data_IF_236906851017
#
_entry.id   IF_236906851017
#
_cell.length_a   1.000
_cell.length_b   1.000
_cell.length_c   1.000
_cell.angle_alpha   90.00
_cell.angle_beta   90.00
_cell.angle_gamma   90.00
#
_symmetry.space_group_name_H-M   'P 1'
#
loop_
_entity.id
_entity.type
_entity.pdbx_description
1 polymer ?
#
# COMPACT_ATOMS: atom_id res chain seq x y z
N UNK A 1 -18.97 1.15 -7.41
CA UNK A 1 -18.37 0.11 -6.62
C UNK A 1 -17.09 0.73 -6.64
N UNK A 2 -16.45 0.56 -5.38
CA UNK A 2 -15.19 1.23 -4.92
C UNK A 2 -14.64 0.04 -5.30
N UNK A 3 -13.68 -0.31 -6.25
CA UNK A 3 -12.42 -1.26 -6.48
C UNK A 3 -11.19 0.08 -5.89
N UNK A 4 -11.09 -0.68 -4.66
CA UNK A 4 -9.58 0.05 -4.40
C UNK A 4 -9.21 -1.57 -4.53
N UNK A 5 -8.00 -2.07 -4.73
CA UNK A 5 -7.52 -2.77 -4.37
C UNK A 5 -6.84 -3.35 -3.01
N UNK A 6 -7.06 -4.41 -2.36
CA UNK A 6 -7.16 -4.94 -1.43
C UNK A 6 -8.67 -5.40 -0.40
N UNK A 7 -8.36 -5.69 0.41
CA UNK A 7 -9.83 -6.36 1.12
C UNK A 7 -10.82 -6.00 1.10
N UNK A 8 -11.80 -6.89 0.27
CA UNK A 8 -13.65 -6.66 0.39
C UNK A 8 -13.85 -6.64 1.96
N UNK A 9 -15.07 -6.05 1.89
CA UNK A 9 -16.03 -5.48 3.29
C UNK A 9 -16.45 -7.10 3.04
N UNK A 10 -15.74 -8.28 4.06
CA UNK A 10 -15.89 -9.52 4.55
C UNK A 10 -17.22 -9.34 5.06
N UNK A 11 -18.19 -8.27 5.65
CA UNK A 11 -19.65 -8.53 6.34
C UNK A 11 -20.54 -8.17 5.43
N UNK A 12 -20.27 -7.54 4.32
CA UNK A 12 -20.70 -7.37 2.71
C UNK A 12 -20.92 -9.29 2.32
N UNK A 13 -20.04 -9.63 2.64
CA UNK A 13 -20.06 -11.46 1.87
C UNK A 13 -20.40 -12.37 2.60
N UNK A 14 -19.98 -12.06 4.18
CA UNK A 14 -20.86 -13.01 4.96
C UNK A 14 -22.29 -12.94 5.04
N UNK A 15 -22.96 -11.64 5.48
CA UNK A 15 -24.16 -11.38 4.84
C UNK A 15 -24.37 -11.81 3.79
N UNK A 16 -24.16 -11.98 2.50
CA UNK A 16 -24.77 -12.93 1.64
C UNK A 16 -24.82 -14.29 1.36
N UNK A 17 -23.93 -14.73 2.43
CA UNK A 17 -23.94 -16.04 2.35
C UNK A 17 -24.32 -16.91 3.47
N UNK A 18 -25.03 -16.07 4.53
CA UNK A 18 -25.71 -16.29 6.02
C UNK A 18 -24.73 -17.25 6.76
N UNK A 19 -23.65 -16.85 6.56
CA UNK A 19 -22.32 -17.55 7.88
C UNK A 19 -21.86 -16.47 8.40
N UNK A 20 -22.46 -17.49 9.81
CA UNK A 20 -22.04 -16.66 11.16
C UNK A 20 -20.24 -16.48 11.40
N UNK A 21 -20.04 -15.52 11.77
CA UNK A 21 -18.71 -14.73 13.06
C UNK A 21 -17.77 -15.86 12.23
N UNK A 22 -16.49 -15.04 11.41
CA UNK A 22 -15.12 -15.57 11.07
C UNK A 22 -14.55 -15.40 12.61
N UNK A 23 -13.74 -15.88 12.77
CA UNK A 23 -12.55 -15.53 13.47
C UNK A 23 -11.66 -14.52 12.91
N UNK A 24 -10.62 -13.99 13.61
CA UNK A 24 -9.52 -12.39 13.17
C UNK A 24 -8.80 -12.96 12.16
N UNK A 25 -7.89 -14.31 12.40
CA UNK A 25 -6.99 -14.92 11.70
C UNK A 25 -7.07 -15.99 11.08
N UNK A 26 -7.60 -16.75 11.92
CA UNK A 26 -8.03 -18.49 11.49
C UNK A 26 -9.03 -18.77 12.05
N UNK A 27 -9.56 -20.01 11.61
CA UNK A 27 -11.35 -20.71 12.04
C UNK A 27 -10.86 -21.60 12.54
N UNK A 28 -11.49 -22.14 13.70
CA UNK A 28 -11.84 -23.29 14.39
C UNK A 28 -12.10 -24.73 13.16
N UNK A 29 -11.44 -25.51 12.66
CA UNK A 29 -12.23 -26.57 11.54
C UNK A 29 -12.79 -27.62 12.58
N UNK A 30 -12.14 -28.58 13.38
CA UNK A 30 -12.41 -29.73 14.51
C UNK A 30 -11.54 -29.38 15.31
N UNK A 31 -12.26 -29.45 16.78
CA UNK A 31 -11.25 -28.99 18.06
C UNK A 31 -10.19 -28.38 18.27
N UNK A 32 -8.90 -28.52 18.63
CA UNK A 32 -7.84 -27.61 19.11
C UNK A 32 -7.69 -27.44 17.33
N UNK A 33 -7.92 -27.59 16.02
CA UNK A 33 -7.31 -27.46 14.66
C UNK A 33 -8.14 -26.36 14.11
N UNK A 34 -6.65 -25.08 13.48
CA UNK A 34 -7.54 -24.14 13.02
C UNK A 34 -6.48 -23.92 11.60
N UNK A 35 -7.55 -23.31 10.42
CA UNK A 35 -7.76 -23.39 9.06
C UNK A 35 -7.04 -21.54 8.68
N UNK A 36 -6.31 -21.21 7.75
CA UNK A 36 -6.29 -20.10 7.25
C UNK A 36 -5.94 -19.71 5.75
N UNK A 37 -6.04 -19.35 5.15
CA UNK A 37 -6.18 -19.45 3.23
C UNK A 37 -5.46 -17.62 2.96
N UNK A 38 -4.05 -17.62 2.75
CA UNK A 38 -3.71 -16.56 2.07
C UNK A 38 -3.46 -16.43 1.12
N UNK A 39 -3.16 -15.67 -0.10
CA UNK A 39 -2.65 -15.41 -1.52
C UNK A 39 -1.67 -14.72 -1.71
N UNK A 40 -0.63 -15.19 -2.17
CA UNK A 40 1.14 -14.38 -2.10
C UNK A 40 1.06 -14.17 -3.57
N UNK A 41 0.67 -12.74 -3.83
CA UNK A 41 0.77 -12.64 -5.18
C UNK A 41 1.90 -10.73 -5.71
N UNK A 42 2.14 -11.08 -6.93
CA UNK A 42 3.15 -9.90 -6.77
C UNK A 42 4.67 -9.84 -6.36
N UNK A 43 4.90 -10.35 -5.81
CA UNK A 43 6.29 -10.96 -4.99
C UNK A 43 7.25 -11.20 -6.09
N UNK A 44 8.51 -11.24 -6.03
CA UNK A 44 9.37 -11.61 -6.80
C UNK A 44 9.41 -12.97 -7.05
N UNK A 45 9.66 -13.49 -7.53
CA UNK A 45 9.56 -15.16 -8.01
C UNK A 45 10.72 -15.97 -7.00
N UNK A 46 11.72 -15.35 -6.65
CA UNK A 46 12.79 -15.76 -5.67
C UNK A 46 12.16 -15.67 -4.09
N UNK A 47 11.10 -15.26 -4.00
CA UNK A 47 10.29 -14.84 -2.66
C UNK A 47 9.32 -15.15 -2.83
N UNK A 48 8.56 -15.94 -3.89
CA UNK A 48 7.06 -16.15 -3.68
C UNK A 48 7.04 -17.94 -2.83
N UNK A 49 7.84 -18.43 -2.91
CA UNK A 49 7.41 -19.63 -2.00
C UNK A 49 7.96 -19.12 -0.70
N UNK A 50 8.86 -18.36 -0.13
CA UNK A 50 8.76 -17.68 1.23
C UNK A 50 7.29 -17.01 1.56
N UNK A 51 7.17 -16.19 0.65
CA UNK A 51 6.10 -15.36 1.21
C UNK A 51 4.70 -15.87 1.16
N UNK A 52 4.09 -17.27 0.00
CA UNK A 52 2.98 -18.14 0.14
C UNK A 52 3.41 -18.83 1.48
N UNK A 53 4.83 -19.43 1.73
CA UNK A 53 4.21 -19.63 3.22
C UNK A 53 4.04 -19.11 4.47
N UNK A 54 4.86 -17.65 4.96
CA UNK A 54 5.07 -17.06 5.93
C UNK A 54 3.40 -16.03 5.94
N UNK A 55 3.07 -15.76 5.00
CA UNK A 55 1.54 -15.32 5.31
C UNK A 55 0.53 -15.77 5.65
N UNK A 56 0.53 -17.08 5.39
CA UNK A 56 -0.78 -17.51 5.85
C UNK A 56 -0.36 -18.44 7.27
N UNK A 57 1.07 -19.03 7.47
CA UNK A 57 1.41 -19.51 8.93
C UNK A 57 2.02 -18.37 9.72
N UNK A 58 2.01 -17.67 9.90
CA UNK A 58 2.00 -16.53 10.61
C UNK A 58 0.18 -16.09 11.36
N UNK A 59 -1.01 -16.34 9.99
CA UNK A 59 -2.22 -16.19 10.93
C UNK A 59 -2.44 -17.70 12.12
N UNK A 60 -1.52 -18.53 11.49
CA UNK A 60 -2.27 -19.61 12.46
C UNK A 60 -1.14 -19.42 13.57
N UNK A 61 0.06 -18.77 13.64
CA UNK A 61 0.88 -18.04 14.88
C UNK A 61 0.47 -17.67 15.54
N UNK A 62 -0.17 -16.39 15.01
CA UNK A 62 -1.11 -15.26 16.13
C UNK A 62 -1.92 -15.69 16.76
N UNK A 63 -2.45 -16.81 16.22
CA UNK A 63 -3.98 -17.61 16.84
C UNK A 63 -3.06 -18.44 17.77
N UNK A 64 -2.07 -18.41 18.08
CA UNK A 64 -1.54 -19.57 19.05
C UNK A 64 -1.38 -20.83 18.82
N UNK A 65 -1.49 -21.22 17.59
CA UNK A 65 -1.38 -22.29 17.07
C UNK A 65 0.20 -22.76 16.49
N UNK A 66 0.09 -23.83 15.91
CA UNK A 66 1.30 -24.39 15.42
C UNK A 66 0.93 -24.73 13.86
N UNK A 67 2.00 -24.05 13.39
CA UNK A 67 1.42 -24.85 11.76
C UNK A 67 1.87 -26.06 11.73
N UNK A 68 1.05 -26.76 11.21
CA UNK A 68 0.97 -28.74 11.33
C UNK A 68 1.23 -29.40 9.82
N UNK A 69 0.03 -28.65 9.10
CA UNK A 69 -0.18 -28.83 7.45
C UNK A 69 0.07 -27.69 7.03
N UNK A 70 0.14 -28.24 5.01
CA UNK A 70 -0.35 -27.06 4.22
C UNK A 70 -0.78 -27.55 2.98
N UNK A 71 -1.27 -26.95 2.83
CA UNK A 71 -1.74 -27.06 0.94
C UNK A 71 -1.33 -25.82 0.16
N UNK A 72 -1.04 -26.30 -1.04
CA UNK A 72 -0.25 -25.32 -1.70
C UNK A 72 -1.20 -25.21 -3.24
N UNK A 73 -1.53 -24.11 -3.97
CA UNK A 73 -2.10 -24.02 -4.78
C UNK A 73 -1.06 -22.92 -6.36
N UNK A 74 -0.65 -23.40 -6.84
CA UNK A 74 0.38 -22.75 -7.52
C UNK A 74 -0.53 -22.19 -9.05
N UNK A 75 -0.40 -20.90 -9.04
CA UNK A 75 -1.49 -20.56 -10.75
C UNK A 75 -0.55 -20.00 -11.21
N UNK A 76 0.20 -19.95 -12.26
CA UNK A 76 0.96 -19.25 -13.40
C UNK A 76 0.62 -18.60 -14.86
N UNK A 77 1.13 -17.40 -15.03
CA UNK A 77 0.96 -17.06 -16.68
C UNK A 77 1.45 -18.16 -17.66
N UNK A 78 0.48 -18.41 -18.79
CA UNK A 78 1.12 -19.05 -19.89
C UNK A 78 2.50 -19.04 -20.10
N UNK A 79 3.27 -19.70 -20.68
CA UNK A 79 4.75 -20.04 -20.89
C UNK A 79 5.88 -19.79 -19.66
N UNK A 80 5.35 -19.51 -18.52
CA UNK A 80 5.92 -19.09 -17.35
C UNK A 80 7.12 -20.26 -17.30
N UNK A 81 8.65 -20.07 -16.69
CA UNK A 81 9.39 -21.26 -17.17
C UNK A 81 8.92 -22.33 -15.77
N UNK A 82 9.27 -23.55 -16.29
CA UNK A 82 9.34 -24.72 -15.31
C UNK A 82 10.28 -24.75 -14.36
N UNK A 83 11.77 -24.63 -14.83
CA UNK A 83 12.64 -23.97 -13.66
C UNK A 83 12.48 -22.89 -12.36
N UNK A 84 11.51 -22.26 -12.85
CA UNK A 84 11.33 -20.74 -12.11
C UNK A 84 10.11 -21.48 -11.00
N UNK A 85 9.25 -22.47 -11.38
CA UNK A 85 8.33 -23.04 -10.74
C UNK A 85 8.49 -23.71 -9.96
N UNK A 86 9.83 -24.77 -10.01
CA UNK A 86 10.73 -25.29 -9.27
C UNK A 86 11.53 -24.83 -8.23
N UNK A 87 11.91 -23.18 -8.19
CA UNK A 87 12.73 -22.91 -7.37
C UNK A 87 11.91 -22.16 -6.44
N UNK A 88 10.48 -21.92 -7.07
CA UNK A 88 9.45 -21.67 -6.24
C UNK A 88 8.95 -22.39 -5.27
N UNK A 89 8.78 -23.81 -5.17
CA UNK A 89 8.40 -24.87 -5.08
C UNK A 89 9.08 -25.25 -3.80
N UNK A 90 10.73 -25.42 -4.48
CA UNK A 90 11.64 -25.85 -3.25
C UNK A 90 11.99 -24.71 -2.06
N UNK A 91 11.85 -23.45 -2.10
CA UNK A 91 11.69 -22.71 -1.42
C UNK A 91 10.63 -22.28 -0.22
N UNK A 92 9.42 -22.94 -1.13
CA UNK A 92 8.52 -23.12 0.14
C UNK A 92 8.37 -24.16 0.68
N UNK A 93 8.84 -25.58 0.32
CA UNK A 93 9.05 -26.58 1.35
C UNK A 93 10.16 -26.40 2.32
N UNK A 94 10.97 -25.31 1.69
CA UNK A 94 12.83 -25.23 3.15
C UNK A 94 11.58 -24.36 4.02
N UNK A 95 10.72 -23.76 3.86
CA UNK A 95 9.88 -23.36 4.89
C UNK A 95 9.10 -23.52 6.09
N UNK A 96 8.26 -24.89 4.95
CA UNK A 96 8.12 -26.30 5.68
C UNK A 96 8.83 -26.92 6.67
N UNK A 97 10.11 -27.46 6.03
CA UNK A 97 11.04 -28.41 7.34
C UNK A 97 11.34 -27.45 8.06
N UNK A 98 11.77 -25.92 8.16
CA UNK A 98 11.98 -25.02 9.06
C UNK A 98 11.38 -24.59 9.94
N UNK A 99 9.76 -24.81 10.28
CA UNK A 99 8.79 -24.78 10.84
C UNK A 99 8.21 -26.05 11.34
N UNK A 100 8.56 -27.13 10.48
CA UNK A 100 8.25 -28.82 10.47
C UNK A 100 6.72 -28.81 10.79
N UNK A 101 6.40 -28.01 9.53
CA UNK A 101 4.94 -27.96 8.93
C UNK A 101 5.10 -29.00 7.49
N UNK A 102 3.80 -29.77 7.24
CA UNK A 102 4.09 -30.86 6.37
C UNK A 102 2.72 -30.66 5.22
N UNK A 103 3.49 -30.17 3.58
CA UNK A 103 2.69 -30.28 2.79
C UNK A 103 2.23 -31.90 2.24
N UNK A 104 0.78 -31.63 2.54
CA UNK A 104 -0.23 -32.48 2.43
C UNK A 104 -0.82 -32.84 0.79
N UNK A 105 -0.92 -31.93 0.02
CA UNK A 105 -1.65 -31.53 -0.64
C UNK A 105 -1.47 -30.49 -1.95
N UNK A 106 -1.99 -29.79 -3.13
CA UNK A 106 -2.06 -28.89 -3.80
C UNK A 106 -1.98 -29.24 -5.22
N UNK A 107 -1.95 -28.37 -5.90
CA UNK A 107 -2.65 -28.05 -7.46
C UNK A 107 -1.01 -26.88 -7.81
N UNK A 108 -1.00 -27.02 -9.25
CA UNK A 108 0.08 -26.83 -9.64
C UNK A 108 -0.12 -26.57 -11.52
N UNK A 109 -0.62 -25.38 -11.52
CA UNK A 109 -0.75 -25.02 -13.55
C UNK A 109 -0.36 -23.69 -13.91
N UNK A 110 -0.66 -23.81 -15.01
CA UNK A 110 -0.43 -22.31 -15.85
C UNK A 110 -2.03 -21.94 -16.83
N UNK A 111 -2.39 -21.21 -16.80
CA UNK A 111 -3.67 -20.46 -17.09
C UNK A 111 -3.37 -19.09 -17.97
N UNK A 112 -4.39 -19.17 -19.22
CA UNK A 112 -4.65 -18.45 -20.17
C UNK A 112 -5.28 -16.96 -18.69
N UNK A 113 -5.09 -16.09 -19.20
CA UNK A 113 -5.46 -14.78 -18.48
C UNK A 113 -5.00 -14.51 -17.20
N UNK A 114 -3.87 -15.25 -16.49
CA UNK A 114 -3.25 -14.78 -15.35
C UNK A 114 -2.08 -13.86 -15.85
N UNK A 115 -1.65 -13.07 -15.46
CA UNK A 115 -0.91 -11.78 -15.46
C UNK A 115 0.54 -11.71 -14.54
N UNK A 116 0.47 -12.63 -13.41
CA UNK A 116 1.14 -12.82 -12.55
C UNK A 116 0.97 -13.85 -11.71
N UNK A 117 2.06 -14.59 -11.47
CA UNK A 117 2.19 -15.95 -10.16
C UNK A 117 1.17 -15.68 -9.17
N UNK A 118 0.28 -16.87 -8.74
CA UNK A 118 -0.33 -16.67 -7.65
C UNK A 118 -0.67 -17.74 -7.04
N UNK A 119 -0.13 -17.50 -5.55
CA UNK A 119 0.24 -19.14 -4.83
C UNK A 119 -0.69 -18.55 -3.79
N UNK A 120 -1.78 -19.64 -3.84
CA UNK A 120 -2.53 -19.59 -2.40
C UNK A 120 -2.59 -20.80 -1.56
N UNK A 121 -2.03 -20.41 -0.47
CA UNK A 121 -2.02 -21.34 0.83
C UNK A 121 -2.51 -21.42 2.00
N UNK A 122 -3.33 -22.79 1.85
CA UNK A 122 -4.06 -23.13 3.05
C UNK A 122 -2.93 -23.77 4.21
N UNK A 123 -2.81 -23.09 5.47
CA UNK A 123 -1.96 -23.50 6.27
C UNK A 123 -3.21 -24.56 7.87
N UNK A 124 -3.49 -25.46 7.96
CA UNK A 124 -3.60 -25.94 9.12
C UNK A 124 -2.48 -26.23 10.41
N UNK A 125 -3.44 -26.11 11.48
CA UNK A 125 -2.21 -26.11 12.42
C UNK A 125 -3.01 -25.84 13.90
N UNK A 126 -2.35 -26.67 14.81
CA UNK A 126 -2.89 -27.54 15.83
C UNK A 126 -2.93 -26.42 16.54
N UNK A 127 -4.10 -25.44 17.74
CA UNK A 127 -4.24 -24.77 18.78
C UNK A 127 -3.26 -25.48 19.77
N UNK A 128 -2.29 -24.32 20.50
CA UNK A 128 -1.78 -24.06 21.61
C UNK A 128 -1.85 -24.18 23.08
N UNK A 129 -2.63 -22.71 22.76
CA UNK A 129 -3.64 -21.74 23.50
C UNK A 129 -4.61 -21.33 23.16
N UNK A 130 -5.91 -20.67 24.28
CA UNK A 130 -6.93 -19.79 23.54
C UNK A 130 -6.31 -18.38 23.29
N UNK A 131 -6.93 -18.18 22.71
CA UNK A 131 -7.02 -16.31 23.10
C UNK A 131 -7.79 -16.00 23.80
N UNK A 132 -7.96 -14.71 24.33
CA UNK A 132 -8.35 -14.27 25.20
C UNK A 132 -8.60 -12.67 25.26
N UNK A 133 -10.15 -12.30 25.36
CA UNK A 133 -11.07 -11.84 24.78
C UNK A 133 -10.03 -10.09 25.51
N UNK A 134 -10.06 -9.13 24.63
CA UNK A 134 -9.39 -7.78 24.90
C UNK A 134 -10.49 -7.30 26.24
N UNK A 135 -10.27 -6.55 26.82
CA UNK A 135 -10.64 -6.02 28.04
C UNK A 135 -10.73 -4.55 28.30
N UNK A 136 -11.33 -3.80 28.69
CA UNK A 136 -11.03 -2.37 28.95
C UNK A 136 -9.77 -2.30 30.09
N UNK A 137 -8.80 -1.20 29.95
CA UNK A 137 -7.62 -0.97 30.69
C UNK A 137 -6.26 -2.53 29.98
N UNK A 138 -6.22 -3.32 29.06
CA UNK A 138 -5.66 -3.76 28.31
C UNK A 138 -4.77 -2.49 27.58
N UNK A 139 -3.68 -3.12 27.55
CA UNK A 139 -2.21 -2.30 26.45
C UNK A 139 -2.68 -2.70 25.52
N UNK A 140 -2.58 -1.57 24.40
CA UNK A 140 -2.07 -1.90 23.29
C UNK A 140 -0.16 -2.02 22.84
N UNK A 141 0.01 -2.87 22.48
CA UNK A 141 1.44 -2.68 22.32
C UNK A 141 1.54 -3.40 20.49
N UNK A 142 2.99 -2.43 20.11
CA UNK A 142 3.29 -2.61 18.41
C UNK A 142 5.03 -3.04 18.83
N UNK A 143 4.33 -4.56 18.12
CA UNK A 143 6.18 -5.11 17.96
C UNK A 143 6.69 -5.25 16.77
N UNK A 144 7.94 -4.73 16.87
CA UNK A 144 8.50 -4.82 15.40
C UNK A 144 8.69 -3.13 15.02
N UNK A 145 8.64 -2.66 14.12
CA UNK A 145 8.57 -1.47 13.50
C UNK A 145 7.89 -0.82 12.32
N UNK A 146 7.01 -0.05 12.24
CA UNK A 146 6.11 0.05 10.76
C UNK A 146 7.20 1.00 9.33
N UNK A 147 6.84 0.14 8.61
CA UNK A 147 7.28 1.12 7.33
C UNK A 147 8.32 -0.02 6.80
N UNK A 148 9.05 -0.97 7.18
CA UNK A 148 10.05 -1.72 6.35
C UNK A 148 9.93 -2.70 5.17
N UNK A 149 8.21 -2.94 4.87
CA UNK A 149 7.94 -3.62 3.94
C UNK A 149 7.74 -2.63 2.36
N UNK A 150 7.20 -1.46 3.46
CA UNK A 150 6.69 -0.19 2.75
C UNK A 150 8.45 0.40 1.98
N UNK A 151 9.31 0.69 2.55
CA UNK A 151 10.62 1.47 2.54
C UNK A 151 11.37 -0.11 1.35
N UNK A 152 10.81 -1.52 1.27
CA UNK A 152 11.79 -2.32 0.17
C UNK A 152 10.42 -2.14 -1.23
N UNK A 153 9.24 -1.61 -1.03
CA UNK A 153 8.16 -1.73 -2.03
C UNK A 153 8.32 -0.36 -2.66
N UNK A 154 9.45 0.46 -1.95
CA UNK A 154 9.70 1.87 -2.78
C UNK A 154 11.37 1.90 -3.23
N UNK A 155 12.02 0.94 -3.25
CA UNK A 155 12.87 0.51 -3.82
C UNK A 155 14.45 0.66 -2.84
N UNK A 156 14.02 0.48 -1.67
CA UNK A 156 15.00 0.02 -0.73
C UNK A 156 15.49 -1.06 -0.81
N UNK A 157 16.90 -1.14 -0.63
CA UNK A 157 17.82 -2.63 -0.52
C UNK A 157 17.62 -3.45 0.72
N UNK A 158 16.32 -3.94 0.88
CA UNK A 158 15.93 -4.68 2.20
C UNK A 158 16.01 -6.15 1.63
N UNK A 159 16.56 -7.03 2.50
CA UNK A 159 16.50 -8.94 2.07
C UNK A 159 14.53 -9.11 2.78
N UNK A 160 13.93 -9.18 2.08
CA UNK A 160 12.46 -9.99 1.69
C UNK A 160 12.39 -11.10 2.45
N UNK A 161 13.49 -11.65 2.97
CA UNK A 161 13.03 -12.52 3.72
C UNK A 161 13.05 -12.41 5.20
N UNK A 162 13.53 -11.31 5.98
CA UNK A 162 13.44 -10.43 6.98
C UNK A 162 11.75 -9.78 7.33
N UNK A 163 11.16 -10.00 5.89
CA UNK A 163 9.84 -9.34 6.08
C UNK A 163 8.51 -10.36 6.63
N UNK A 164 8.78 -11.10 7.84
CA UNK A 164 7.56 -11.71 8.71
C UNK A 164 7.90 -11.82 9.81
N UNK A 165 6.88 -11.69 10.43
CA UNK A 165 6.46 -11.22 12.07
C UNK A 165 6.41 -13.17 12.73
N UNK A 166 6.23 -14.22 11.76
CA UNK A 166 6.82 -15.21 11.59
C UNK A 166 7.45 -16.06 13.16
N UNK A 167 8.52 -15.65 13.13
CA UNK A 167 9.39 -16.61 14.17
C UNK A 167 9.15 -15.97 15.07
N UNK A 168 8.58 -14.67 15.33
CA UNK A 168 8.42 -13.66 16.44
C UNK A 168 7.08 -13.95 17.11
N UNK A 169 5.94 -13.93 16.35
CA UNK A 169 4.67 -14.79 16.36
C UNK A 169 4.97 -15.96 17.56
N UNK A 170 5.30 -16.66 17.08
CA UNK A 170 5.48 -18.66 17.68
C UNK A 170 6.33 -18.34 19.00
N UNK A 171 7.31 -17.49 19.10
CA UNK A 171 7.92 -16.82 20.27
C UNK A 171 7.19 -16.27 21.31
N UNK A 172 6.52 -15.71 20.94
CA UNK A 172 5.66 -14.44 21.79
C UNK A 172 4.35 -15.88 21.84
N UNK A 173 3.87 -16.75 21.82
CA UNK A 173 2.60 -17.17 22.10
C UNK A 173 2.86 -18.10 23.27
N UNK A 174 3.78 -17.84 24.28
CA UNK A 174 3.95 -18.14 25.21
C UNK A 174 4.46 -17.01 26.54
N UNK A 175 4.48 -15.99 25.79
CA UNK A 175 5.02 -14.85 26.38
C UNK A 175 3.62 -14.42 27.86
N UNK A 176 4.04 -14.01 29.23
CA UNK A 176 3.19 -13.59 30.10
C UNK A 176 2.56 -12.42 30.00
N UNK A 177 0.76 -12.61 30.49
CA UNK A 177 0.19 -11.71 30.37
C UNK A 177 -0.03 -11.23 29.08
N UNK A 178 0.43 -11.74 27.62
CA UNK A 178 -0.15 -11.57 26.26
C UNK A 178 -1.41 -12.30 25.94
N UNK A 179 -2.61 -11.45 25.87
CA UNK A 179 -4.26 -12.20 25.46
C UNK A 179 -4.28 -12.45 24.08
N UNK A 180 -3.76 -11.61 23.06
CA UNK A 180 -3.91 -11.67 21.56
C UNK A 180 -2.87 -10.69 20.81
N UNK A 181 -2.60 -11.57 19.85
CA UNK A 181 -1.92 -11.23 18.70
C UNK A 181 -2.79 -10.93 16.91
N UNK A 182 -1.89 -9.83 16.05
CA UNK A 182 -2.59 -9.76 15.01
C UNK A 182 -1.50 -9.47 13.99
N UNK A 183 -1.18 -9.68 13.30
CA UNK A 183 -0.30 -9.41 12.18
C UNK A 183 -1.15 -7.81 11.97
N UNK A 184 -0.23 -7.00 10.93
CA UNK A 184 0.19 -5.69 10.49
C UNK A 184 0.24 -5.90 9.37
N UNK A 185 -0.81 -6.32 8.16
CA UNK A 185 -0.75 -6.26 6.66
C UNK A 185 -1.06 -5.41 5.96
N UNK A 186 -1.88 -5.46 4.65
CA UNK A 186 -2.45 -4.35 4.08
C UNK A 186 -3.70 -3.27 5.08
N UNK A 187 -3.10 -2.19 4.42
CA UNK A 187 -4.12 -1.20 5.61
C UNK A 187 -3.28 -1.32 6.89
N UNK A 188 -1.89 -1.19 7.25
CA UNK A 188 -1.40 -1.11 8.20
C UNK A 188 -1.62 -1.03 9.51
N UNK A 189 -1.34 -0.39 10.33
CA UNK A 189 -1.79 -0.37 11.72
C UNK A 189 -3.00 -0.19 11.77
N UNK A 190 -3.43 0.56 11.79
CA UNK A 190 -4.92 1.52 11.31
C UNK A 190 -5.46 0.26 11.09
N UNK A 191 -5.84 -0.48 9.90
CA UNK A 191 -6.61 -1.39 9.75
C UNK A 191 -6.58 -3.03 10.70
N UNK A 192 -4.95 -3.42 11.23
CA UNK A 192 -5.00 -4.25 12.24
C UNK A 192 -5.51 -4.03 13.30
N UNK A 193 -6.12 -2.43 13.73
CA UNK A 193 -6.89 -2.40 15.19
C UNK A 193 -8.08 -2.15 14.92
N UNK A 194 -8.47 -1.85 13.86
CA UNK A 194 -10.04 -1.52 13.48
C UNK A 194 -10.56 -3.27 13.37
N UNK A 195 -9.66 -4.57 12.19
CA UNK A 195 -9.35 -5.64 12.47
C UNK A 195 -10.02 -6.25 13.96
N UNK A 196 -9.10 -5.93 15.43
CA UNK A 196 -9.11 -6.46 16.50
C UNK A 196 -10.38 -5.90 16.92
N UNK A 197 -10.77 -4.28 16.99
CA UNK A 197 -11.54 -4.03 17.63
C UNK A 197 -13.19 -4.09 16.69
N UNK A 198 -13.02 -4.87 15.67
CA UNK A 198 -14.34 -4.96 14.72
C UNK A 198 -14.77 -6.31 15.15
N UNK A 199 -13.79 -7.68 15.67
CA UNK A 199 -13.72 -9.18 15.64
C UNK A 199 -14.22 -9.13 17.66
N UNK A 200 -13.72 -8.49 18.04
CA UNK A 200 -13.83 -8.07 19.64
C UNK A 200 -14.91 -7.41 20.31
N UNK A 201 -15.57 -6.52 18.99
CA UNK A 201 -16.53 -6.05 20.02
C UNK A 201 -16.00 -4.68 21.01
N UNK A 202 -14.35 -3.78 20.55
CA UNK A 202 -14.21 -3.29 21.60
C UNK A 202 -13.93 -1.85 21.27
N UNK A 203 -13.64 -0.90 21.92
CA UNK A 203 -13.38 0.57 21.49
C UNK A 203 -11.50 0.41 21.87
N UNK A 204 -10.53 0.88 21.16
CA UNK A 204 -9.15 0.98 21.27
C UNK A 204 -8.46 2.55 20.71
N UNK A 205 -8.07 3.20 21.64
CA UNK A 205 -7.41 4.52 21.43
C UNK A 205 -5.78 4.65 21.38
N UNK A 206 -4.90 5.01 20.24
CA UNK A 206 -3.56 4.43 19.73
C UNK A 206 -3.44 6.04 19.92
N UNK A 207 -1.92 6.50 20.23
CA UNK A 207 -1.26 7.37 19.90
C UNK A 207 -0.44 7.19 18.91
N UNK A 208 -0.67 8.38 18.37
CA UNK A 208 0.18 8.36 16.72
C UNK A 208 1.72 8.51 17.13
N UNK A 209 2.25 9.09 17.77
CA UNK A 209 3.56 9.22 18.04
C UNK A 209 4.29 8.72 18.67
N UNK A 210 3.85 7.44 19.37
CA UNK A 210 4.46 6.67 19.52
C UNK A 210 4.87 5.13 18.89
N UNK A 211 4.43 5.35 17.81
CA UNK A 211 4.47 3.90 17.30
C UNK A 211 5.92 3.96 16.21
N UNK A 212 7.12 3.07 16.71
CA UNK A 212 8.48 3.06 15.70
C UNK A 212 8.51 2.72 14.64
N UNK A 213 9.01 4.02 13.87
CA UNK A 213 9.21 3.96 12.66
C UNK A 213 10.18 2.81 12.18
N UNK A 214 10.64 2.32 10.84
CA UNK A 214 11.86 2.19 10.21
C UNK A 214 12.55 3.69 10.02
N UNK A 215 13.57 3.74 10.17
CA UNK A 215 14.59 4.85 9.99
C UNK A 215 14.45 5.23 8.32
N UNK A 216 14.03 4.22 7.80
CA UNK A 216 14.43 4.52 6.09
C UNK A 216 12.65 4.76 5.49
N UNK A 217 11.86 4.81 6.52
CA UNK A 217 10.40 5.45 6.27
C UNK A 217 10.33 6.08 5.05
N UNK A 218 9.39 6.11 3.95
CA UNK A 218 9.60 7.23 3.23
C UNK A 218 8.57 8.53 3.32
N UNK A 219 9.49 9.15 3.15
CA UNK A 219 8.58 10.29 3.31
C UNK A 219 7.30 10.86 2.19
N UNK A 220 5.71 11.89 2.74
CA UNK A 220 4.76 11.53 1.83
C UNK A 220 3.94 10.62 2.12
N UNK A 221 4.32 9.23 2.96
CA UNK A 221 3.46 8.25 2.79
C UNK A 221 2.77 8.46 4.79
N UNK A 222 1.60 7.77 4.90
CA UNK A 222 1.07 7.71 6.09
C UNK A 222 1.38 6.40 7.35
N UNK A 223 2.21 6.28 7.76
CA UNK A 223 2.33 5.22 8.61
C UNK A 223 1.79 4.02 8.92
N UNK A 224 0.62 4.62 9.33
CA UNK A 224 -0.42 4.11 10.30
C UNK A 224 -1.20 3.39 9.40
N UNK A 225 -1.23 3.47 8.05
CA UNK A 225 -1.74 3.00 6.68
C UNK A 225 -0.72 1.84 5.58
N UNK A 226 0.24 2.30 5.96
CA UNK A 226 1.29 2.12 5.27
C UNK A 226 1.60 0.36 5.13
N UNK A 227 1.81 -0.18 4.37
CA UNK A 227 1.72 -1.80 4.50
C UNK A 227 3.30 -1.95 5.66
N UNK A 228 3.38 -3.41 5.80
CA UNK A 228 4.64 -3.24 7.58
C UNK A 228 4.09 -4.52 8.11
N UNK A 229 4.09 -5.71 6.75
CA UNK A 229 4.52 -7.15 6.77
C UNK A 229 5.71 -7.32 7.63
N UNK A 230 5.72 -7.95 8.70
CA UNK A 230 7.24 -8.30 9.93
C UNK A 230 6.82 -7.67 10.76
N UNK A 231 5.25 -6.61 11.13
CA UNK A 231 4.81 -6.38 12.35
C UNK A 231 3.93 -6.99 13.26
N UNK A 232 3.40 -7.18 14.35
CA UNK A 232 2.07 -7.35 14.85
C UNK A 232 1.82 -6.27 16.03
N UNK A 233 0.73 -6.55 16.52
CA UNK A 233 0.03 -6.23 17.10
C UNK A 233 -0.42 -6.99 18.57
N UNK A 234 0.08 -6.58 19.39
CA UNK A 234 -0.04 -7.25 20.75
C UNK A 234 -1.14 -6.72 21.76
N UNK A 235 -2.11 -7.64 22.46
CA UNK A 235 -3.29 -6.94 23.80
C UNK A 235 -2.57 -7.70 24.82
N UNK A 236 -2.33 -7.09 26.04
CA UNK A 236 -2.08 -7.58 27.05
C UNK A 236 -2.40 -6.85 28.14
N UNK A 237 -2.77 -7.82 29.13
CA UNK A 237 -3.09 -6.92 30.59
C UNK A 237 -1.77 -7.23 32.02
N UNK A 238 -0.86 -7.37 31.20
CA UNK A 238 0.65 -7.38 32.39
C UNK A 238 1.53 -7.01 31.49
N UNK A 239 1.75 -5.32 30.91
CA UNK A 239 3.21 -5.19 30.18
C UNK A 239 4.07 -5.09 30.43
N UNK A 240 4.63 -4.88 31.61
CA UNK A 240 5.71 -5.04 32.32
C UNK A 240 6.73 -6.50 31.62
N UNK A 241 5.01 -7.72 32.17
CA UNK A 241 6.12 -9.02 32.15
C UNK A 241 6.19 -9.09 30.48
N UNK A 242 5.15 -8.69 29.34
CA UNK A 242 5.37 -8.95 28.15
C UNK A 242 7.10 -8.14 27.63
N UNK A 243 7.19 -6.97 28.05
CA UNK A 243 8.41 -6.40 28.09
C UNK A 243 9.37 -6.91 28.48
N UNK A 244 9.82 -7.15 29.16
CA UNK A 244 10.75 -8.00 29.69
C UNK A 244 10.57 -9.43 29.01
N UNK A 245 9.91 -9.81 28.30
CA UNK A 245 10.09 -10.71 28.05
C UNK A 245 10.50 -10.78 26.33
N UNK A 246 9.86 -9.86 25.96
CA UNK A 246 10.65 -9.01 24.56
C UNK A 246 12.16 -8.60 24.73
N UNK A 247 12.13 -7.50 25.92
CA UNK A 247 13.88 -7.78 25.91
C UNK A 247 14.52 -8.33 26.15
N UNK A 248 14.54 -9.20 27.21
CA UNK A 248 15.53 -10.69 26.72
C UNK A 248 15.88 -11.18 25.76
N UNK A 249 14.92 -10.82 24.81
CA UNK A 249 15.21 -11.66 23.49
C UNK A 249 15.24 -10.66 22.46
N UNK A 250 16.10 -9.17 22.57
CA UNK A 250 15.86 -8.67 21.43
C UNK A 250 14.97 -8.26 20.33
N UNK A 251 13.78 -8.24 20.74
CA UNK A 251 12.28 -8.25 20.26
C UNK A 251 12.14 -7.06 20.65
N UNK A 252 12.16 -5.59 19.87
CA UNK A 252 11.28 -4.64 20.06
C UNK A 252 9.62 -4.63 20.23
N UNK A 253 9.75 -4.02 20.81
CA UNK A 253 8.27 -3.75 21.57
C UNK A 253 8.27 -2.49 22.46
N UNK A 254 7.02 -2.12 22.08
CA UNK A 254 6.44 -0.81 22.61
C UNK A 254 4.99 -0.37 22.74
N UNK A 255 4.65 0.28 23.99
CA UNK A 255 3.10 0.44 23.98
C UNK A 255 2.81 1.89 23.33
N UNK A 256 1.58 1.10 22.79
CA UNK A 256 1.07 2.41 21.71
C UNK A 256 -0.21 2.52 21.78
N UNK A 257 -1.14 2.29 22.73
CA UNK A 257 -2.29 2.68 23.07
C UNK A 257 -2.98 1.77 24.23
N UNK A 258 -4.40 2.03 24.97
CA UNK A 258 -5.11 1.36 25.41
C UNK A 258 -6.73 0.85 24.48
N UNK A 259 -7.13 -0.60 25.17
CA UNK A 259 -8.55 -0.89 25.12
C UNK A 259 -9.52 0.18 26.24
N UNK A 260 -10.11 0.36 25.83
CA UNK A 260 -11.32 1.70 26.24
C UNK A 260 -12.62 1.47 26.91
N UNK A 261 -13.05 0.69 26.22
CA UNK A 261 -14.52 0.22 26.14
C UNK A 261 -14.51 -1.22 25.34
N UNK A 262 -16.04 -1.62 25.67
CA UNK A 262 -16.28 -3.17 25.38
C UNK A 262 -18.14 -2.40 24.95
N UNK A 263 -18.52 -3.50 24.03
CA UNK A 263 -20.00 -3.77 23.39
C UNK A 263 -19.66 -2.26 22.46
N UNK A 264 -18.74 -2.04 21.74
CA UNK A 264 -19.03 -1.26 20.63
C UNK A 264 -17.69 -1.52 19.81
N UNK A 265 -17.75 -0.71 18.70
CA UNK A 265 -16.62 -1.21 18.03
C UNK A 265 -16.19 0.68 17.51
N UNK A 266 -14.86 0.81 18.14
CA UNK A 266 -14.64 2.27 17.64
C UNK A 266 -12.63 2.13 17.64
N UNK A 267 -12.24 2.88 17.05
CA UNK A 267 -10.68 3.00 16.69
C UNK A 267 -10.56 5.10 17.09
N UNK A 268 -10.12 4.84 17.91
CA UNK A 268 -9.35 6.78 18.05
C UNK A 268 -7.86 6.55 18.20
N UNK A 269 -7.48 7.87 17.58
CA UNK A 269 -6.27 7.89 17.18
C UNK A 269 -5.93 9.37 17.91
N UNK A 270 -4.78 9.54 19.15
CA UNK A 270 -4.82 10.40 19.73
C UNK A 270 -5.91 11.00 20.33
N UNK A 271 -6.88 10.41 20.56
CA UNK A 271 -8.48 10.49 20.96
C UNK A 271 -8.92 11.00 19.94
N UNK A 272 -8.79 11.01 19.28
CA UNK A 272 -9.92 11.45 17.60
C UNK A 272 -10.67 10.26 17.35
N UNK A 273 -11.50 9.94 16.57
CA UNK A 273 -12.49 9.23 15.93
C UNK A 273 -11.83 9.12 14.29
N UNK A 274 -11.59 8.00 13.80
CA UNK A 274 -10.95 8.07 12.81
C UNK A 274 -12.22 7.77 11.77
N UNK A 275 -12.36 8.96 10.35
CA UNK A 275 -13.01 8.28 9.52
C UNK A 275 -12.02 7.47 8.37
N UNK A 276 -12.78 6.74 7.56
CA UNK A 276 -11.56 5.60 6.81
C UNK A 276 -10.97 6.92 6.12
N UNK A 277 -9.17 6.21 6.30
CA UNK A 277 -8.25 6.76 6.05
C UNK A 277 -8.18 7.12 4.72
N UNK A 278 -7.97 7.81 3.59
CA UNK A 278 -7.60 7.89 2.67
C UNK A 278 -5.95 7.42 2.37
N UNK A 279 -5.35 6.82 1.10
CA UNK A 279 -4.00 6.72 1.25
C UNK A 279 -3.52 6.27 -0.08
N UNK A 280 -2.20 6.08 -0.31
CA UNK A 280 -1.21 6.03 -1.64
C UNK A 280 -1.12 4.78 -1.33
N UNK A 281 -2.26 3.98 -2.65
CA UNK A 281 -2.07 2.34 -2.26
C UNK A 281 -0.81 1.98 -2.61
N UNK A 282 -0.12 1.71 -1.65
CA UNK A 282 1.52 1.31 -1.76
C UNK A 282 1.53 -0.20 -2.50
N UNK A 283 0.28 -1.15 -1.66
CA UNK A 283 0.31 -2.32 -2.23
C UNK A 283 -0.42 -2.44 -4.06
N UNK A 284 -0.23 -1.36 -4.43
CA UNK A 284 -0.09 -1.55 -6.43
C UNK A 284 1.75 -1.40 -6.77
N UNK A 285 2.55 -1.50 -5.65
CA UNK A 285 3.47 -1.33 -5.84
C UNK A 285 4.13 -2.88 -6.03
N UNK A 286 3.68 -3.91 -5.57
CA UNK A 286 3.20 -5.41 -5.83
C UNK A 286 3.45 -5.62 -7.24
N UNK A 287 4.47 -6.21 -7.53
CA UNK A 287 5.50 -6.81 -9.27
C UNK A 287 6.57 -7.53 -9.05
N UNK A 288 6.42 -8.85 -9.93
CA UNK A 288 6.51 -9.71 -9.76
C UNK A 288 8.42 -9.37 -10.10
N UNK A 289 8.27 -7.74 -10.98
CA UNK A 289 9.67 -7.50 -10.89
C UNK A 289 10.07 -5.96 -10.27
N UNK A 290 10.62 -5.89 -9.21
CA UNK A 290 10.77 -4.88 -7.97
C UNK A 290 10.81 -3.21 -9.26
N UNK A 291 10.32 -2.51 -8.97
CA UNK A 291 10.42 -1.08 -9.77
C UNK A 291 11.67 -0.85 -8.53
N UNK A 292 12.70 -0.13 -9.66
CA UNK A 292 13.35 1.05 -9.09
C UNK A 292 13.05 2.50 -7.83
N UNK A 293 13.57 3.08 -7.69
CA UNK A 293 12.74 3.92 -6.22
C UNK A 293 11.96 5.01 -6.83
N UNK A 294 12.84 5.33 -7.97
CA UNK A 294 12.28 6.94 -8.80
C UNK A 294 10.74 6.02 -9.76
N UNK A 295 10.52 4.79 -9.94
CA UNK A 295 9.84 4.24 -11.10
C UNK A 295 8.59 4.08 -9.66
N UNK A 296 8.70 3.45 -8.70
CA UNK A 296 7.73 3.21 -7.53
C UNK A 296 6.99 4.35 -6.97
N UNK A 297 7.91 5.77 -7.36
CA UNK A 297 7.16 7.11 -6.66
C UNK A 297 6.20 7.07 -8.12
N UNK A 298 6.83 7.37 -9.32
CA UNK A 298 5.85 7.71 -9.84
C UNK A 298 4.71 6.53 -10.62
N UNK A 299 4.81 5.29 -10.19
CA UNK A 299 3.50 4.77 -10.11
C UNK A 299 2.52 4.75 -8.89
N UNK A 300 2.97 4.64 -8.11
CA UNK A 300 2.32 5.30 -7.04
C UNK A 300 1.70 6.44 -6.87
N UNK A 301 2.14 7.78 -7.40
CA UNK A 301 1.72 8.76 -7.76
C UNK A 301 0.02 8.72 -9.00
N UNK A 302 0.71 7.80 -10.00
CA UNK A 302 -0.38 7.61 -10.74
C UNK A 302 -1.31 6.84 -10.53
N UNK A 303 -1.28 5.92 -9.96
CA UNK A 303 -2.25 4.89 -9.41
C UNK A 303 -3.25 5.74 -8.94
N UNK A 304 -2.57 6.47 -7.46
CA UNK A 304 -3.30 7.42 -6.48
C UNK A 304 -4.00 8.26 -6.54
N UNK A 305 -3.58 8.89 -7.78
CA UNK A 305 -4.59 9.66 -8.95
C UNK A 305 -5.86 9.83 -9.28
N UNK A 306 -5.51 8.76 -10.13
CA UNK A 306 -6.27 8.10 -11.65
C UNK A 306 -7.88 8.11 -10.92
N UNK A 307 -8.13 7.11 -10.04
CA UNK A 307 -9.98 7.50 -9.77
C UNK A 307 -10.75 8.86 -9.67
N UNK A 308 -9.47 9.60 -8.96
CA UNK A 308 -9.80 11.06 -8.16
C UNK A 308 -10.15 11.93 -9.25
N UNK A 309 -8.95 11.75 -10.29
CA UNK A 309 -9.21 12.68 -11.74
C UNK A 309 -10.25 12.14 -12.14
N UNK A 310 -10.56 10.96 -12.58
CA UNK A 310 -11.65 10.65 -13.53
C UNK A 310 -13.00 10.91 -12.71
N UNK A 311 -13.37 11.32 -11.55
CA UNK A 311 -14.51 11.46 -11.16
C UNK A 311 -14.70 12.98 -10.88
N UNK A 312 -13.32 13.56 -10.74
CA UNK A 312 -13.61 15.13 -11.01
C UNK A 312 -13.34 15.46 -12.68
N UNK A 313 -13.62 14.44 -13.27
CA UNK A 313 -13.21 15.10 -15.48
C UNK A 313 -12.46 15.68 -14.97
N UNK A 314 -11.32 15.14 -14.64
CA UNK A 314 -9.86 16.13 -15.07
C UNK A 314 -8.70 14.73 -16.25
N UNK A 315 -9.78 13.99 -16.57
CA UNK A 315 -8.78 13.66 -17.68
C UNK A 315 -9.27 14.11 -18.58
N UNK A 316 -7.89 14.41 -19.53
CA UNK A 316 -8.27 14.91 -20.97
C UNK A 316 -8.52 13.51 -22.02
N UNK A 317 -9.17 14.23 -23.23
CA UNK A 317 -8.97 13.20 -24.56
C UNK A 317 -7.81 12.76 -24.59
N UNK A 318 -6.60 13.26 -24.72
CA UNK A 318 -5.57 12.99 -25.24
C UNK A 318 -4.99 12.10 -24.08
N UNK A 319 -5.43 12.12 -22.64
CA UNK A 319 -5.02 11.16 -21.48
C UNK A 319 -3.93 12.06 -20.79
N UNK A 320 -3.62 11.46 -19.32
CA UNK A 320 -2.92 12.39 -18.30
C UNK A 320 -1.80 11.77 -18.04
N UNK A 321 -0.73 12.10 -18.14
CA UNK A 321 0.65 11.64 -18.12
C UNK A 321 1.01 12.39 -16.71
N UNK A 322 2.20 11.75 -15.87
CA UNK A 322 2.67 12.13 -15.17
C UNK A 322 4.50 11.94 -15.15
N UNK A 323 5.10 12.97 -15.45
CA UNK A 323 6.57 13.18 -15.52
C UNK A 323 7.37 13.17 -14.21
N UNK A 324 8.37 12.67 -13.94
CA UNK A 324 9.64 13.16 -13.05
C UNK A 324 11.01 13.12 -13.38
N UNK A 325 11.94 13.96 -12.55
CA UNK A 325 13.04 14.12 -13.66
C UNK A 325 13.83 13.67 -12.32
N UNK A 326 14.08 12.45 -12.02
CA UNK A 326 15.46 11.89 -10.81
C UNK A 326 16.50 12.24 -11.00
N UNK A 327 17.28 12.65 -12.12
CA UNK A 327 18.44 13.07 -11.70
C UNK A 327 18.57 14.26 -12.96
N UNK A 328 19.76 15.22 -12.23
CA UNK A 328 20.02 16.57 -13.25
C UNK A 328 20.56 15.94 -14.67
N UNK A 329 19.63 16.05 -15.43
CA UNK A 329 20.04 15.65 -17.13
C UNK A 329 19.42 16.58 -17.62
N UNK A 330 19.80 17.37 -18.86
CA UNK A 330 19.13 17.80 -19.83
C UNK A 330 18.66 17.21 -21.43
N UNK A 331 19.08 15.85 -21.01
CA UNK A 331 18.04 14.69 -22.08
C UNK A 331 16.71 14.41 -21.77
N UNK A 332 16.16 14.58 -22.80
CA UNK A 332 14.40 14.40 -21.84
C UNK A 332 14.11 12.97 -22.28
N UNK A 333 14.99 11.98 -22.86
CA UNK A 333 15.01 10.91 -22.98
C UNK A 333 15.12 10.48 -21.68
N UNK A 334 15.60 10.81 -20.57
CA UNK A 334 16.58 10.37 -19.15
C UNK A 334 14.92 10.94 -18.14
N UNK A 335 14.18 11.63 -18.46
CA UNK A 335 12.62 11.73 -17.59
C UNK A 335 11.82 11.05 -17.50
N UNK A 336 11.84 10.25 -16.66
CA UNK A 336 10.79 9.20 -15.96
C UNK A 336 9.27 9.69 -16.28
N UNK A 337 8.36 8.78 -17.33
CA UNK A 337 7.47 9.16 -17.71
C UNK A 337 6.31 8.17 -17.37
N UNK A 338 5.15 7.53 -17.37
CA UNK A 338 4.38 6.59 -17.79
C UNK A 338 4.67 6.13 -19.54
N UNK A 339 4.92 5.20 -20.01
CA UNK A 339 5.41 4.93 -21.50
C UNK A 339 3.60 4.75 -21.88
N UNK A 340 2.40 4.66 -21.28
CA UNK A 340 1.09 4.84 -22.08
C UNK A 340 0.72 6.29 -20.95
N UNK A 341 -0.60 6.64 -20.97
CA UNK A 341 -0.91 7.46 -20.31
C UNK A 341 -2.52 7.09 -19.40
N UNK A 342 -2.50 7.75 -18.21
CA UNK A 342 -3.92 7.82 -17.79
C UNK A 342 -5.52 7.96 -18.58
N UNK A 343 -5.83 7.41 -18.87
CA UNK A 343 -7.00 7.35 -19.98
C UNK A 343 -8.53 6.81 -19.04
N UNK A 344 -9.23 7.96 -19.98
CA UNK A 344 -10.78 7.93 -19.61
C UNK A 344 -11.36 6.28 -20.43
N UNK A 345 -12.01 6.00 -19.73
CA UNK A 345 -12.91 4.61 -20.38
C UNK A 345 -14.42 4.32 -19.88
N UNK A 346 -15.10 3.35 -20.35
CA UNK A 346 -16.35 3.43 -20.10
C UNK A 346 -16.71 2.59 -18.46
N UNK A 347 -15.31 1.49 -18.32
CA UNK A 347 -15.31 0.66 -16.88
C UNK A 347 -14.87 1.60 -15.82
N UNK A 348 -14.26 3.04 -16.56
CA UNK A 348 -13.40 4.07 -15.28
C UNK A 348 -12.26 4.37 -15.93
N UNK A 349 -10.98 5.06 -15.16
CA UNK A 349 -9.72 5.25 -15.54
C UNK A 349 -8.90 4.30 -15.75
N UNK A 350 -8.36 4.16 -16.62
CA UNK A 350 -7.09 3.10 -17.20
C UNK A 350 -5.58 3.84 -17.05
N UNK A 351 -5.13 3.08 -16.12
CA UNK A 351 -3.60 3.33 -16.36
C UNK A 351 -2.80 3.02 -17.53
N UNK A 352 -2.58 3.38 -18.57
CA UNK A 352 -1.66 2.44 -19.94
C UNK A 352 0.09 2.58 -19.63
N UNK A 353 0.52 1.47 -19.16
CA UNK A 353 2.09 1.74 -19.56
C UNK A 353 2.64 1.43 -17.81
N UNK A 354 3.64 1.50 -17.83
CA UNK A 354 4.74 1.64 -16.61
C UNK A 354 5.51 2.42 -16.89
N UNK A 355 6.16 3.15 -15.88
CA UNK A 355 7.35 4.01 -15.79
C UNK A 355 8.14 3.54 -16.67
N UNK A 356 8.45 4.53 -17.50
CA UNK A 356 9.74 4.30 -18.53
C UNK A 356 10.45 5.81 -18.80
N UNK A 357 11.98 5.81 -19.10
CA UNK A 357 12.27 6.78 -19.55
C UNK A 357 12.00 7.22 -20.66
N UNK A 358 11.39 8.91 -21.10
CA UNK A 358 11.07 9.25 -22.38
C UNK A 358 9.67 8.61 -22.68
N UNK A 359 9.22 8.24 -21.61
CA UNK A 359 7.59 8.13 -21.83
C UNK A 359 6.58 9.24 -22.27
N UNK A 360 7.30 10.78 -21.73
CA UNK A 360 6.23 11.70 -21.99
C UNK A 360 7.22 12.70 -22.63
N UNK A 361 7.27 12.96 -24.15
CA UNK A 361 8.11 13.79 -24.81
C UNK A 361 7.56 15.44 -23.97
N UNK A 362 6.36 15.60 -23.77
CA UNK A 362 5.63 16.82 -23.99
C UNK A 362 6.49 17.49 -22.21
N UNK A 363 6.24 16.76 -21.29
CA UNK A 363 6.19 16.69 -19.76
C UNK A 363 7.72 16.76 -20.12
N UNK A 364 8.42 15.88 -20.45
CA UNK A 364 10.21 16.04 -20.16
C UNK A 364 10.65 17.54 -20.61
N UNK A 365 10.44 17.91 -22.07
CA UNK A 365 10.61 18.80 -22.61
C UNK A 365 10.83 20.05 -21.43
N UNK A 366 8.77 20.49 -20.62
CA UNK A 366 8.85 21.12 -20.03
C UNK A 366 9.81 20.91 -18.61
N UNK A 367 9.96 19.75 -18.01
CA UNK A 367 10.52 19.74 -16.59
C UNK A 367 12.22 20.01 -17.15
N UNK A 368 13.01 19.86 -18.32
CA UNK A 368 13.93 20.40 -18.85
C UNK A 368 13.55 22.13 -18.40
N UNK A 369 12.95 22.14 -19.06
CA UNK A 369 12.92 23.96 -19.30
C UNK A 369 12.76 24.52 -17.96
N UNK A 370 11.66 24.35 -17.21
CA UNK A 370 12.03 24.27 -15.95
C UNK A 370 13.56 24.40 -14.86
N UNK A 371 13.76 23.26 -14.59
CA UNK A 371 15.09 23.42 -14.23
C UNK A 371 15.91 24.16 -14.67
N UNK A 372 16.00 24.59 -16.07
CA UNK A 372 17.03 25.01 -16.59
C UNK A 372 16.82 26.82 -16.19
N UNK A 373 15.77 27.04 -16.31
CA UNK A 373 15.30 28.61 -15.39
C UNK A 373 15.56 28.55 -13.97
N UNK A 374 15.59 27.22 -13.17
CA UNK A 374 15.95 27.11 -11.70
C UNK A 374 14.63 27.25 -10.96
N UNK A 375 13.64 26.72 -11.38
CA UNK A 375 12.34 26.12 -10.38
C UNK A 375 12.64 24.78 -9.67
N UNK A 376 12.26 24.82 -8.31
CA UNK A 376 12.11 24.08 -7.83
C UNK A 376 11.38 22.26 -8.15
N UNK A 377 10.75 22.40 -9.21
CA UNK A 377 10.12 21.48 -9.53
C UNK A 377 10.49 20.75 -10.52
N UNK A 378 10.29 18.96 -10.09
CA UNK A 378 11.05 18.07 -10.66
C UNK A 378 9.86 16.85 -11.31
N UNK A 379 8.63 17.56 -10.85
CA UNK A 379 7.03 16.74 -11.69
C UNK A 379 6.71 17.26 -11.76
N UNK A 380 5.73 16.82 -12.94
CA UNK A 380 4.63 17.71 -13.25
C UNK A 380 3.75 16.49 -13.64
N UNK A 381 2.52 16.96 -14.48
CA UNK A 381 1.33 16.68 -14.83
C UNK A 381 0.22 16.90 -15.38
N UNK A 382 -0.44 16.41 -16.75
CA UNK A 382 -0.93 17.51 -17.67
C UNK A 382 -2.47 16.83 -17.15
N UNK A 383 -3.59 17.92 -17.01
CA UNK A 383 -5.02 16.97 -16.69
C UNK A 383 -5.60 18.58 -17.73
N UNK A 384 -6.87 17.76 -17.75
CA UNK A 384 -7.95 18.96 -18.66
C UNK A 384 -8.32 19.80 -17.72
N UNK A 385 -7.89 21.36 -18.98
CA UNK A 385 -8.46 22.55 -17.96
C UNK A 385 -10.22 22.61 -17.54
N UNK A 386 -10.16 23.05 -16.09
CA UNK A 386 -10.97 23.07 -15.53
C UNK A 386 -11.06 24.80 -14.94
N UNK A 387 -12.17 25.59 -14.56
CA UNK A 387 -11.94 27.19 -14.68
C UNK A 387 -12.36 26.75 -12.93
N UNK A 388 -12.61 25.87 -12.30
CA UNK A 388 -12.88 25.18 -10.79
C UNK A 388 -12.17 25.09 -10.14
N UNK A 389 -10.99 24.06 -11.22
CA UNK A 389 -9.87 23.29 -11.04
C UNK A 389 -8.52 24.71 -10.32
N UNK A 390 -8.42 25.59 -11.05
CA UNK A 390 -7.87 26.56 -11.08
C UNK A 390 -8.12 27.59 -9.74
N UNK A 391 -9.37 27.92 -9.84
CA UNK A 391 -9.67 28.43 -8.72
C UNK A 391 -9.48 28.19 -7.48
N UNK A 392 -9.02 27.09 -7.12
CA UNK A 392 -8.85 25.81 -6.10
C UNK A 392 -7.51 26.05 -5.96
N UNK A 393 -6.48 26.14 -7.15
CA UNK A 393 -5.16 26.61 -6.84
C UNK A 393 -4.83 27.68 -6.45
N UNK A 394 -5.39 28.88 -6.81
CA UNK A 394 -5.48 30.12 -6.88
C UNK A 394 -5.53 30.38 -5.15
N UNK A 395 -7.08 29.74 -4.60
CA UNK A 395 -7.42 29.65 -3.19
C UNK A 395 -6.06 29.01 -2.05
N UNK A 396 -5.20 27.62 -2.45
CA UNK A 396 -4.44 27.49 -2.15
C UNK A 396 -3.26 28.15 -1.61
N UNK A 397 -3.03 29.37 -2.43
CA UNK A 397 -1.63 29.89 -2.60
C UNK A 397 -1.42 29.69 -4.04
N UNK A 398 -1.60 28.46 -4.47
CA UNK A 398 -0.43 28.34 -6.01
C UNK A 398 -0.76 29.13 -6.84
N UNK A 399 0.30 29.80 -7.32
CA UNK A 399 0.16 30.87 -8.29
C UNK A 399 0.09 29.79 -9.87
N UNK A 400 -1.45 30.57 -10.44
CA UNK A 400 -1.39 29.85 -11.99
C UNK A 400 -1.45 30.80 -12.61
N UNK A 401 -0.90 30.85 -14.14
CA UNK A 401 -0.41 31.38 -15.37
C UNK A 401 -1.07 30.93 -16.44
N UNK A 402 -1.74 31.79 -17.48
CA UNK A 402 -2.19 32.03 -18.27
C UNK A 402 -1.40 31.91 -19.38
N UNK A 403 -1.04 30.34 -19.89
CA UNK A 403 -0.24 30.24 -21.12
C UNK A 403 -0.79 30.78 -22.43
N UNK A 404 -1.84 31.07 -22.69
CA UNK A 404 -2.34 30.81 -23.91
C UNK A 404 -2.43 32.11 -24.87
N UNK A 405 -1.40 32.78 -24.48
CA UNK A 405 -0.66 34.09 -25.41
C UNK A 405 0.52 33.74 -26.15
N UNK A 406 1.43 32.03 -25.42
CA UNK A 406 2.40 32.00 -25.77
C UNK A 406 2.39 31.00 -27.20
N UNK A 407 2.80 31.38 -28.28
CA UNK A 407 2.41 30.61 -29.65
C UNK A 407 3.82 29.19 -29.65
N UNK A 408 4.52 29.38 -28.87
CA UNK A 408 5.10 27.69 -28.45
C UNK A 408 4.65 26.37 -28.96
N UNK A 409 5.06 25.65 -29.52
CA UNK A 409 4.58 24.40 -29.68
C UNK A 409 3.92 24.10 -28.30
N UNK A 410 4.47 24.00 -27.10
CA UNK A 410 4.08 23.71 -26.05
C UNK A 410 4.15 25.25 -25.40
N UNK A 411 3.14 26.12 -25.01
CA UNK A 411 2.92 27.49 -24.37
C UNK A 411 2.97 27.67 -23.30
N UNK A 412 3.28 26.32 -22.45
CA UNK A 412 3.59 26.51 -20.98
C UNK A 412 5.28 26.48 -20.65
N UNK A 413 5.57 25.76 -22.14
CA UNK A 413 7.33 26.16 -22.26
C UNK A 413 7.97 27.69 -22.47
N UNK A 414 6.98 27.92 -23.33
CA UNK A 414 7.19 29.50 -23.93
C UNK A 414 7.03 30.10 -22.83
N UNK A 415 5.87 30.05 -21.77
CA UNK A 415 6.08 30.92 -20.84
C UNK A 415 6.89 31.31 -19.78
N UNK A 416 7.12 29.51 -19.35
CA UNK A 416 9.18 29.36 -18.74
C UNK A 416 10.05 30.27 -18.58
N UNK A 417 9.93 29.84 -20.39
CA UNK A 417 11.77 30.52 -21.30
C UNK A 417 11.17 32.28 -21.18
N UNK A 418 9.79 32.42 -21.13
CA UNK A 418 9.85 33.95 -20.97
C UNK A 418 10.14 34.75 -19.28
N UNK A 419 10.00 33.79 -18.55
CA UNK A 419 10.43 34.25 -17.26
C UNK A 419 9.62 33.96 -16.35
N UNK A 420 8.11 33.73 -16.42
CA UNK A 420 7.06 33.37 -15.88
C UNK A 420 7.65 32.33 -14.69
N UNK A 421 7.05 32.27 -13.27
CA UNK A 421 7.55 31.43 -12.29
C UNK A 421 6.78 30.44 -11.57
N UNK A 422 5.17 30.43 -11.94
CA UNK A 422 3.83 29.98 -11.09
C UNK A 422 4.56 28.63 -11.28
N UNK A 423 3.47 27.75 -10.46
CA UNK A 423 4.01 26.46 -9.79
C UNK A 423 2.72 25.55 -11.01
N UNK A 424 1.57 26.63 -11.76
CA UNK A 424 0.52 25.81 -12.40
C UNK A 424 0.55 27.02 -13.54
N UNK A 425 0.24 26.34 -14.70
CA UNK A 425 0.20 26.57 -16.07
C UNK A 425 -1.04 26.37 -16.57
N UNK A 426 -1.99 26.67 -17.61
CA UNK A 426 -2.81 26.44 -18.33
C UNK A 426 -2.87 27.59 -19.37
N UNK A 427 -3.47 26.84 -20.77
CA UNK A 427 -3.65 27.39 -21.83
C UNK A 427 -5.25 26.96 -22.38
N UNK A 428 -6.06 27.78 -23.34
CA UNK A 428 -6.76 27.93 -23.86
C UNK A 428 -6.95 27.94 -25.19
N UNK A 429 -8.21 27.34 -25.93
CA UNK A 429 -8.69 28.06 -27.32
C UNK A 429 -7.34 28.13 -28.49
N UNK A 430 -6.18 27.33 -28.07
CA UNK A 430 -5.35 26.75 -29.42
C UNK A 430 -5.55 25.90 -31.03
N UNK A 431 -5.50 26.55 -31.51
CA UNK A 431 -5.88 25.60 -33.02
C UNK A 431 -4.81 24.07 -32.45
N UNK A 432 -5.79 23.06 -32.98
CA UNK A 432 -5.15 21.59 -32.65
C UNK A 432 -4.60 21.18 -31.14
N UNK A 433 -4.85 21.93 -30.14
CA UNK A 433 -4.51 21.43 -28.82
C UNK A 433 -5.64 21.51 -27.89
N UNK A 434 -6.29 20.30 -27.22
CA UNK A 434 -7.06 19.90 -25.87
C UNK A 434 -6.65 20.97 -24.76
N UNK A 435 -7.68 22.07 -24.22
CA UNK A 435 -7.26 22.89 -23.28
C UNK A 435 -6.46 22.31 -21.50
N UNK A 436 -5.72 22.60 -21.67
CA UNK A 436 -5.05 21.95 -20.54
C UNK A 436 -4.45 23.03 -19.60
N UNK A 437 -4.45 22.00 -18.59
CA UNK A 437 -3.62 22.81 -16.86
C UNK A 437 -2.43 21.36 -16.87
N UNK A 438 -1.69 22.02 -16.30
CA UNK A 438 -0.34 21.73 -16.17
C UNK A 438 0.15 22.36 -15.01
N UNK A 439 0.58 21.10 -14.15
CA UNK A 439 0.96 21.34 -12.59
C UNK A 439 1.89 20.98 -12.40
N UNK A 440 3.02 21.55 -11.84
CA UNK A 440 4.29 21.29 -11.18
C UNK A 440 4.63 20.98 -10.10
N UNK A 441 5.35 20.27 -9.08
CA UNK A 441 5.79 19.44 -8.13
C UNK A 441 6.88 19.21 -8.03
N UNK A 442 7.60 18.94 -6.55
CA UNK A 442 8.68 19.00 -6.64
C UNK A 442 9.60 17.53 -6.42
N UNK A 443 8.05 16.27 -6.70
CA UNK A 443 8.46 15.30 -6.74
C UNK A 443 7.18 14.48 -7.06
N UNK A 444 6.97 13.27 -7.45
CA UNK A 444 5.65 12.64 -7.47
C UNK A 444 4.53 12.80 -6.60
N UNK A 445 5.20 11.93 -5.73
CA UNK A 445 4.39 12.21 -4.05
C UNK A 445 3.93 13.11 -3.80
N UNK A 446 4.77 14.17 -3.47
CA UNK A 446 4.35 15.48 -3.08
C UNK A 446 3.26 15.75 -4.35
N UNK A 447 3.37 16.71 -5.34
CA UNK A 447 2.50 16.54 -6.30
C UNK A 447 0.63 15.61 -6.19
N UNK A 448 0.90 14.29 -6.28
CA UNK A 448 -0.17 13.97 -5.73
C UNK A 448 -0.94 13.57 -4.65
N UNK A 449 -0.11 13.72 -3.62
CA UNK A 449 -0.53 14.70 -2.29
C UNK A 449 -1.29 16.02 -2.50
N UNK A 450 -0.90 16.64 -2.92
CA UNK A 450 -1.10 18.15 -2.92
C UNK A 450 -2.56 18.01 -4.14
N UNK A 451 -2.72 17.71 -4.70
CA UNK A 451 -3.70 17.47 -6.09
C UNK A 451 -4.71 16.58 -5.23
N UNK A 452 -4.80 15.62 -4.39
CA UNK A 452 -5.43 15.18 -3.48
C UNK A 452 -6.55 15.77 -2.68
N UNK A 453 -5.38 16.40 -2.01
CA UNK A 453 -6.04 17.22 -1.00
C UNK A 453 -7.06 18.91 -1.64
N UNK A 454 -6.91 19.25 -2.40
CA UNK A 454 -7.18 20.18 -3.29
C UNK A 454 -8.66 19.56 -3.84
N UNK A 455 -8.97 18.26 -4.14
CA UNK A 455 -9.80 17.84 -4.47
C UNK A 455 -11.27 17.04 -3.44
N UNK A 456 -9.96 15.92 -2.77
CA UNK A 456 -11.21 15.86 -1.55
C UNK A 456 -11.45 16.84 -0.45
N UNK A 457 -11.67 18.14 -0.46
CA UNK A 457 -12.29 19.23 0.14
C UNK A 457 -13.52 19.29 -0.77
N UNK A 458 -14.39 18.69 -1.06
CA UNK A 458 -15.80 19.15 -0.69
C UNK A 458 -16.64 18.15 0.26
N UNK A 459 -16.45 17.97 1.43
CA UNK A 459 -17.21 17.53 1.95
C UNK A 459 -18.82 18.25 2.19
N UNK A 460 -20.12 17.90 2.17
CA UNK A 460 -21.27 18.43 2.00
C UNK A 460 -21.67 19.28 0.74
N UNK A 461 -22.65 18.45 0.23
CA UNK A 461 -23.73 18.50 -0.60
C UNK A 461 -24.64 17.38 0.53
N UNK A 462 -25.48 18.25 1.51
CA UNK A 462 -26.37 17.03 2.21
C UNK A 462 -27.31 15.78 1.36
#
# INVERSE_FOLDING_TARGET
MDSILGKVSLDKVLKAIGTKKLELDSNEIFGDYLATVNPAIGVPDEFLGFFAYHYAATNIAVSFARPDYALLDLNFPEGYPDDTIEKIMKDFLRECEKYGTRLIGGHTARYRGIEWPIASTTIIGKRVRERERPSPGDTVLLIGEVGLETAWLMGEKIDPRTLTPLPTAIQLASAPGLKLLHDVSEGGVYRAIEDIAQAYSVAIDISSSEIPLYPGFPSGLDPLTSPSYGTLIAIANSPPGLLSYCSERGIKCKEIGKVFARDTTQVLIDGKPQKPRQTLPVETLYSPSLLEKDESMLKLAAESLARILYQNSLLPETGTNIAYLPRDTDNPREVLALDGRIIKTKSGPKICGKPAPGGSTYLAKLLIEAKRSGLPYRAAINLRYKKELVEKLEQAGIQVYDASSHEDPCPVVGAIRAGNRAQAYFYKDKPNLEPTLVILGEDPLKLANMIRQLLVENPLQP
#
